data_IF_742224640451
#
_entry.id   IF_742224640451
#
_cell.length_a   1.000
_cell.length_b   1.000
_cell.length_c   1.000
_cell.angle_alpha   90.00
_cell.angle_beta   90.00
_cell.angle_gamma   90.00
#
_symmetry.space_group_name_H-M   'P 1'
#
loop_
_entity.id
_entity.type
_entity.pdbx_description
1 polymer ?
#
# COMPACT_ATOMS: atom_id res chain seq x y z
N UNK A 1 9.59 -2.20 -18.25
CA UNK A 1 8.59 -1.75 -16.59
C UNK A 1 7.40 -1.46 -17.05
N UNK A 2 6.44 -2.02 -15.42
CA UNK A 2 5.02 -1.64 -15.81
C UNK A 2 5.07 -0.12 -14.69
N UNK A 3 3.99 0.59 -14.99
CA UNK A 3 3.77 1.62 -14.32
C UNK A 3 3.42 1.10 -12.64
N UNK A 4 4.04 2.46 -11.95
CA UNK A 4 4.07 1.87 -10.51
C UNK A 4 2.31 1.71 -9.91
N UNK A 5 1.48 2.95 -10.36
CA UNK A 5 0.43 3.03 -10.09
C UNK A 5 -0.35 1.45 -10.44
N UNK A 6 0.04 1.36 -11.09
CA UNK A 6 -0.68 -0.49 -11.70
C UNK A 6 -0.02 -1.58 -10.78
N UNK A 7 1.53 -1.81 -9.95
CA UNK A 7 2.23 -2.50 -8.90
C UNK A 7 1.20 -2.34 -7.86
N UNK A 8 1.20 -1.23 -7.30
CA UNK A 8 0.24 -0.77 -6.12
C UNK A 8 -0.89 -1.13 -6.14
N UNK A 9 -1.94 -1.47 -7.24
CA UNK A 9 -3.11 -1.60 -7.19
C UNK A 9 -2.93 -3.35 -6.91
N UNK A 10 -2.37 -3.83 -7.78
CA UNK A 10 -2.28 -5.18 -7.71
C UNK A 10 -1.94 -6.05 -6.19
N UNK A 11 -0.82 -4.58 -5.60
CA UNK A 11 -0.51 -5.67 -4.42
C UNK A 11 -1.33 -4.74 -3.14
N UNK A 12 -1.87 -3.87 -3.57
CA UNK A 12 -3.27 -3.86 -2.25
C UNK A 12 -4.52 -4.17 -2.77
N UNK A 13 -4.75 -4.96 -3.84
CA UNK A 13 -5.92 -6.10 -3.89
C UNK A 13 -5.90 -7.06 -2.58
N UNK A 14 -5.05 -7.60 -2.06
CA UNK A 14 -5.64 -8.27 -1.15
C UNK A 14 -6.81 -7.26 0.34
N UNK A 15 -6.06 -6.46 0.67
CA UNK A 15 -6.98 -5.29 1.39
C UNK A 15 -8.03 -5.18 0.71
N UNK A 16 -7.99 -4.36 -0.47
CA UNK A 16 -9.18 -3.79 -0.88
C UNK A 16 -10.48 -4.74 -1.62
N UNK A 17 -9.76 -6.34 -1.69
CA UNK A 17 -11.45 -7.55 -1.73
C UNK A 17 -11.85 -7.94 -0.72
N UNK A 18 -11.10 -7.52 0.96
CA UNK A 18 -12.04 -7.89 2.18
C UNK A 18 -12.87 -6.50 2.31
N UNK A 19 -12.71 -5.03 1.86
CA UNK A 19 -14.00 -4.34 1.90
C UNK A 19 -15.14 -4.72 1.35
N UNK A 20 -16.31 -4.44 1.98
CA UNK A 20 -17.78 -4.17 1.26
C UNK A 20 -17.86 -3.68 -0.06
N UNK A 21 -18.34 -4.14 -1.08
CA UNK A 21 -18.83 -3.55 -2.24
C UNK A 21 -19.41 -2.10 -2.12
N UNK A 22 -20.52 -1.79 -1.17
CA UNK A 22 -20.58 -0.42 -1.22
C UNK A 22 -20.10 0.59 -0.07
N UNK A 23 -18.23 0.20 0.15
CA UNK A 23 -17.97 0.89 1.23
C UNK A 23 -17.26 2.27 0.36
N UNK A 24 -17.38 3.25 0.83
CA UNK A 24 -17.48 4.97 0.11
C UNK A 24 -15.52 4.67 -0.43
N UNK A 25 -15.70 5.56 -1.07
CA UNK A 25 -14.54 6.04 -1.80
C UNK A 25 -13.10 6.81 -1.13
N UNK A 26 -13.48 7.46 -0.12
CA UNK A 26 -12.75 8.13 1.30
C UNK A 26 -12.08 6.82 1.56
N UNK A 27 -13.10 5.54 2.10
CA UNK A 27 -12.25 4.52 2.76
C UNK A 27 -11.02 3.38 2.03
N UNK A 28 -11.96 3.52 0.80
CA UNK A 28 -10.80 2.86 -0.17
C UNK A 28 -9.51 3.82 -0.41
N UNK A 29 -9.78 4.82 -0.85
CA UNK A 29 -8.56 5.75 -0.44
C UNK A 29 -7.35 5.67 0.75
N UNK A 30 -7.99 5.85 1.92
CA UNK A 30 -7.36 5.55 3.19
C UNK A 30 -6.60 4.24 3.39
N UNK A 31 -7.28 2.80 2.46
CA UNK A 31 -6.92 1.88 2.32
C UNK A 31 -5.76 1.52 1.49
N UNK A 32 -6.04 2.44 0.00
CA UNK A 32 -4.73 2.83 -1.04
C UNK A 32 -3.72 3.54 -0.22
N UNK A 33 -3.86 4.41 0.49
CA UNK A 33 -3.19 5.25 1.49
C UNK A 33 -2.10 4.49 2.30
N UNK A 34 -2.77 3.69 3.15
CA UNK A 34 -2.23 2.38 3.66
C UNK A 34 -0.88 1.64 2.59
N UNK A 35 -1.55 1.06 1.99
CA UNK A 35 -0.64 0.45 1.13
C UNK A 35 0.51 0.75 0.90
N UNK A 36 0.04 1.59 0.24
CA UNK A 36 1.35 2.60 0.11
C UNK A 36 2.51 3.32 0.88
N UNK A 37 1.72 2.99 2.15
CA UNK A 37 2.64 3.59 3.46
C UNK A 37 3.82 2.58 3.34
N UNK A 38 3.21 1.30 3.87
CA UNK A 38 3.51 -0.04 4.01
C UNK A 38 4.66 -0.68 3.04
N UNK A 39 4.35 -0.16 1.15
CA UNK A 39 4.94 -0.33 0.24
C UNK A 39 6.32 0.56 0.43
N UNK A 40 6.12 1.58 0.41
CA UNK A 40 7.09 2.65 0.94
C UNK A 40 8.20 2.45 2.30
N UNK A 41 7.65 1.99 3.31
CA UNK A 41 8.50 1.42 4.37
C UNK A 41 9.52 0.20 3.90
N UNK A 42 8.75 -0.84 2.84
CA UNK A 42 9.61 -1.91 3.04
C UNK A 42 10.64 -1.09 1.58
N UNK A 43 10.45 -0.57 0.79
CA UNK A 43 11.64 0.10 0.13
C UNK A 43 12.58 1.13 0.78
N UNK A 44 12.33 2.07 1.70
CA UNK A 44 13.07 2.22 2.41
C UNK A 44 13.69 1.66 3.24
N UNK A 45 13.22 0.41 3.61
CA UNK A 45 14.61 -0.85 4.00
C UNK A 45 15.54 -0.76 3.69
N UNK A 46 15.15 -1.15 1.91
CA UNK A 46 15.82 -1.57 0.83
C UNK A 46 16.89 -0.36 0.47
N UNK A 47 16.80 0.83 0.56
CA UNK A 47 17.17 1.94 0.86
C UNK A 47 18.29 2.70 2.10
N UNK A 48 18.79 1.37 2.86
CA UNK A 48 19.53 1.34 3.62
C UNK A 48 18.81 2.34 5.22
N UNK A 49 17.34 2.48 5.18
CA UNK A 49 16.50 2.60 6.71
C UNK A 49 16.00 1.19 7.38
N UNK A 50 16.72 0.30 7.62
CA UNK A 50 16.42 -1.06 8.20
C UNK A 50 14.96 -0.42 9.27
N UNK A 51 14.59 0.50 10.28
CA UNK A 51 14.46 0.48 11.01
C UNK A 51 13.25 0.88 10.68
N UNK A 52 12.93 1.39 9.49
CA UNK A 52 11.58 2.20 9.10
C UNK A 52 10.38 1.11 8.64
N UNK A 53 10.62 0.31 9.03
CA UNK A 53 9.32 -0.93 8.65
C UNK A 53 9.18 -1.36 9.86
N UNK A 54 9.95 -1.50 10.99
CA UNK A 54 9.50 -1.65 13.08
C UNK A 54 8.85 -0.70 13.23
N UNK A 55 9.55 0.43 13.12
CA UNK A 55 8.71 1.72 13.75
C UNK A 55 7.73 1.62 13.52
N UNK A 56 7.16 1.62 11.63
CA UNK A 56 6.00 1.65 11.21
C UNK A 56 5.04 0.66 12.17
N UNK A 57 5.45 -1.03 12.08
CA UNK A 57 4.82 -1.72 13.33
C UNK A 57 3.81 -1.80 14.30
N UNK A 58 5.15 -0.72 14.90
CA UNK A 58 5.24 -1.00 16.42
C UNK A 58 3.73 0.61 16.54
N UNK A 59 3.84 1.49 15.65
CA UNK A 59 2.86 2.60 15.75
C UNK A 59 1.60 1.80 15.40
N UNK A 60 1.62 1.08 14.40
CA UNK A 60 0.27 0.32 13.99
C UNK A 60 -0.01 -0.48 15.45
N UNK A 61 0.33 -0.92 16.05
CA UNK A 61 0.41 -2.04 17.21
C UNK A 61 -0.40 -1.04 18.30
N UNK A 62 0.18 0.54 18.14
CA UNK A 62 -1.12 1.24 19.00
C UNK A 62 -1.98 2.07 19.08
N UNK A 63 -2.61 1.33 17.86
CA UNK A 63 -4.08 1.82 17.37
C UNK A 63 -4.85 1.27 18.11
N UNK A 64 -6.42 1.91 18.25
CA UNK A 64 -7.66 1.26 18.39
C UNK A 64 -7.70 0.15 17.03
N UNK A 65 -8.19 -1.14 17.70
CA UNK A 65 -8.37 -2.23 16.04
C UNK A 65 -6.58 -2.65 16.01
N UNK A 66 -5.81 -2.64 16.74
CA UNK A 66 -4.56 -3.00 15.77
C UNK A 66 -4.82 -4.35 15.66
N UNK A 67 -5.33 -4.80 16.10
CA UNK A 67 -5.21 -6.51 15.43
C UNK A 67 -5.75 -6.59 13.85
N UNK A 68 -6.74 -5.72 13.30
CA UNK A 68 -6.85 -5.71 12.23
C UNK A 68 -5.93 -4.64 11.10
N UNK A 69 -5.57 -3.73 11.64
CA UNK A 69 -4.55 -3.18 10.74
C UNK A 69 -3.08 -3.94 10.82
N UNK A 70 -2.89 -4.55 12.40
CA UNK A 70 -1.34 -5.32 11.92
C UNK A 70 -1.71 -6.80 10.84
N UNK A 71 -2.80 -6.89 11.10
CA UNK A 71 -3.23 -8.09 10.33
C UNK A 71 -2.96 -7.72 8.64
N UNK A 72 -3.84 -6.15 8.57
CA UNK A 72 -3.64 -5.89 7.06
C UNK A 72 -2.52 -5.57 6.32
N UNK A 73 -0.84 -4.93 7.71
CA UNK A 73 0.18 -4.61 7.18
C UNK A 73 0.77 -6.50 7.11
N UNK A 74 1.12 -7.36 8.25
CA UNK A 74 1.43 -8.35 7.93
C UNK A 74 1.24 -9.25 6.31
N UNK A 75 -0.44 -8.91 6.10
CA UNK A 75 -0.69 -9.53 4.50
C UNK A 75 -0.19 -8.73 3.40
N UNK A 76 0.22 -7.27 3.60
CA UNK A 76 1.27 -6.47 2.72
C UNK A 76 2.41 -7.47 2.40
N UNK A 77 2.73 -7.34 3.59
CA UNK A 77 4.11 -7.60 3.47
C UNK A 77 4.55 -8.61 2.70
N UNK A 78 4.13 -9.53 3.15
CA UNK A 78 4.08 -11.04 2.30
C UNK A 78 3.54 -10.83 0.73
N UNK A 79 2.86 -9.87 0.37
CA UNK A 79 2.48 -9.69 -0.52
C UNK A 79 3.82 -9.12 -1.87
N UNK A 80 4.57 -8.20 -1.26
CA UNK A 80 5.50 -7.28 -1.58
C UNK A 80 6.17 -8.68 -1.88
N UNK A 81 7.06 -9.17 -0.24
CA UNK A 81 7.94 -10.52 -0.90
C UNK A 81 7.46 -11.36 -2.22
N UNK A 82 6.24 -11.81 -2.11
CA UNK A 82 6.55 -12.72 -2.98
C UNK A 82 5.92 -12.46 -4.56
N UNK A 83 5.62 -11.08 -4.69
CA UNK A 83 5.06 -10.25 -6.42
C UNK A 83 5.91 -9.55 -6.51
N UNK A 84 6.69 -8.51 -6.10
CA UNK A 84 6.79 -7.27 -5.95
C UNK A 84 8.51 -7.03 -5.52
N UNK A 85 9.19 -8.40 -5.23
CA UNK A 85 10.23 -8.27 -4.38
C UNK A 85 11.81 -7.16 -5.10
N UNK A 86 11.50 -7.77 -6.42
CA UNK A 86 12.31 -6.63 -6.98
C UNK A 86 12.18 -5.22 -7.43
N UNK A 87 11.04 -5.05 -7.24
CA UNK A 87 10.38 -3.03 -7.13
C UNK A 87 10.78 -2.49 -6.18
N UNK A 88 11.83 -1.75 -6.09
CA UNK A 88 12.77 -0.89 -5.86
C UNK A 88 12.43 0.59 -5.50
N UNK A 89 11.10 0.91 -6.20
CA UNK A 89 10.74 2.12 -6.38
C UNK A 89 9.76 2.86 -5.32
N UNK A 90 9.93 3.91 -4.42
CA UNK A 90 9.22 4.35 -3.82
C UNK A 90 7.84 5.09 -4.52
N UNK A 91 6.84 5.17 -3.57
CA UNK A 91 5.81 6.32 -4.48
C UNK A 91 5.75 7.14 -3.68
N UNK A 92 5.85 8.35 -4.14
CA UNK A 92 5.89 10.14 -4.36
C UNK A 92 3.90 10.28 -4.09
N UNK A 93 4.07 11.42 -4.84
CA UNK A 93 2.39 11.88 -4.92
C UNK A 93 1.53 10.86 -5.55
N UNK A 94 0.69 10.94 -5.18
CA UNK A 94 -0.89 9.83 -5.99
C UNK A 94 -1.91 10.03 -5.40
N UNK A 95 -2.79 10.07 -6.54
CA UNK A 95 -4.14 10.28 -6.73
C UNK A 95 -4.75 8.78 -7.19
N UNK A 96 -6.37 9.20 -6.00
CA UNK A 96 -7.21 7.83 -6.41
C UNK A 96 -8.01 8.77 -7.46
N UNK A 97 -9.18 8.17 -8.37
CA UNK A 97 -9.81 8.43 -9.25
C UNK A 97 -11.09 7.50 -9.46
N UNK A 98 -12.43 7.47 -9.43
CA UNK A 98 -13.31 6.77 -9.97
C UNK A 98 -13.91 7.13 -11.80
N UNK A 99 -13.26 6.05 -11.98
CA UNK A 99 -13.73 6.61 -13.67
C UNK A 99 -15.10 6.28 -14.18
N UNK A 100 -15.54 6.57 -15.44
CA UNK A 100 -16.91 6.67 -15.44
C UNK A 100 -17.59 5.41 -15.62
N UNK A 101 -17.03 4.22 -15.69
CA UNK A 101 -17.15 2.70 -15.24
C UNK A 101 -17.66 2.46 -14.06
N UNK A 102 -17.20 3.23 -13.28
CA UNK A 102 -17.32 3.11 -11.38
C UNK A 102 -15.92 1.92 -11.33
N UNK A 103 -15.08 1.77 -12.07
CA UNK A 103 -13.74 1.23 -12.02
C UNK A 103 -12.57 2.56 -11.49
N UNK A 104 -11.49 1.96 -10.07
CA UNK A 104 -11.01 2.93 -9.80
C UNK A 104 -9.78 2.93 -10.48
N UNK A 105 -9.23 4.00 -10.28
CA UNK A 105 -7.81 4.32 -11.45
C UNK A 105 -7.26 5.45 -10.17
N UNK A 106 -5.78 4.83 -10.54
CA UNK A 106 -4.49 5.29 -9.50
C UNK A 106 -3.62 5.75 -10.22
N UNK A 107 -3.23 7.31 -9.97
CA UNK A 107 -2.11 7.99 -10.44
C UNK A 107 -1.46 7.65 -9.69
N UNK A 108 -0.30 7.57 -9.66
CA UNK A 108 1.29 7.78 -9.01
C UNK A 108 2.54 7.80 -9.62
N UNK A 109 3.74 8.66 -8.55
CA UNK A 109 4.62 9.14 -9.21
C UNK A 109 5.66 8.17 -8.23
N UNK A 110 6.47 7.43 -9.06
CA UNK A 110 7.55 6.58 -8.84
C UNK A 110 8.57 7.49 -8.72
N UNK A 111 9.62 7.12 -7.19
CA UNK A 111 10.95 7.59 -6.68
C UNK A 111 11.90 6.68 -6.79
N UNK A 112 12.65 7.39 -7.33
CA UNK A 112 14.26 5.92 -7.59
C UNK A 112 14.64 6.67 -6.15
N UNK A 113 15.56 5.93 -5.74
CA UNK A 113 17.28 6.62 -4.84
C UNK A 113 18.08 7.08 -5.27
#
# INVERSE_FOLDING_TARGET
>A
MKKISAAILDYAKPVLDELPPDTSLETRREVIGFAILVWNALVMVEWGRPDFLADLKDRLATLEGADIVTGAFDRLVERKQQRHAHDDRAVGNWEMRVKHDGSLSLWAEARGR
#
